data_IF_908869417446
#
_entry.id   IF_908869417446
#
_cell.length_a   1.000
_cell.length_b   1.000
_cell.length_c   1.000
_cell.angle_alpha   90.00
_cell.angle_beta   90.00
_cell.angle_gamma   90.00
#
_symmetry.space_group_name_H-M   'P 1'
#
loop_
_entity.id
_entity.type
_entity.pdbx_description
1 polymer ?
#
# COMPACT_ATOMS: atom_id res chain seq x y z
N UNK A 1 35.96 2.65 30.01
CA UNK A 1 36.68 1.92 31.28
C UNK A 1 35.43 1.82 32.17
N UNK A 2 35.02 0.72 32.18
CA UNK A 2 33.73 0.19 33.05
C UNK A 2 33.86 -1.21 33.42
N UNK A 3 34.47 -1.79 34.59
CA UNK A 3 34.95 -3.05 35.24
C UNK A 3 33.68 -4.22 34.99
N UNK A 4 34.00 -5.11 34.43
CA UNK A 4 32.88 -5.99 34.90
C UNK A 4 32.98 -6.85 35.99
N UNK A 5 31.92 -7.02 37.07
CA UNK A 5 32.20 -7.73 37.80
C UNK A 5 31.43 -9.24 38.17
N UNK A 6 32.58 -10.26 38.84
CA UNK A 6 32.32 -11.67 38.87
C UNK A 6 32.18 -12.01 39.98
N UNK A 7 30.70 -12.44 40.11
CA UNK A 7 30.22 -13.76 41.31
C UNK A 7 29.20 -14.68 40.73
N UNK A 8 29.28 -16.06 40.94
CA UNK A 8 29.83 -16.62 41.76
C UNK A 8 28.95 -17.59 41.86
N UNK A 9 29.15 -19.13 41.56
CA UNK A 9 28.29 -19.44 41.23
C UNK A 9 28.30 -20.94 42.88
N UNK A 10 27.26 -21.31 43.54
CA UNK A 10 27.22 -21.94 43.99
C UNK A 10 26.08 -23.00 43.89
N UNK A 11 27.00 -24.50 43.76
CA UNK A 11 26.43 -25.69 43.72
C UNK A 11 25.85 -26.55 44.71
N UNK A 12 24.08 -26.83 44.83
CA UNK A 12 23.83 -27.61 46.10
C UNK A 12 23.17 -28.90 45.34
N UNK A 13 24.00 -30.07 45.23
CA UNK A 13 22.94 -31.41 45.24
C UNK A 13 22.04 -31.69 45.93
N UNK A 14 20.49 -32.09 45.52
CA UNK A 14 19.97 -32.49 46.86
C UNK A 14 19.09 -33.72 45.58
N UNK A 15 19.58 -34.91 46.32
CA UNK A 15 19.19 -36.18 45.77
C UNK A 15 17.39 -36.50 46.10
N UNK A 16 16.33 -36.30 45.16
CA UNK A 16 14.96 -36.37 45.89
C UNK A 16 14.46 -37.35 44.91
N UNK A 17 14.29 -38.69 44.96
CA UNK A 17 12.81 -39.76 44.86
C UNK A 17 12.26 -39.47 43.57
N UNK A 18 12.12 -40.36 42.50
CA UNK A 18 11.35 -40.56 41.22
C UNK A 18 9.72 -41.15 42.05
N UNK A 19 9.21 -39.39 41.83
CA UNK A 19 7.28 -39.63 41.24
C UNK A 19 6.77 -39.67 39.64
N UNK A 20 6.53 -40.67 39.28
CA UNK A 20 6.35 -41.00 38.11
C UNK A 20 4.78 -40.19 38.13
N UNK A 21 4.93 -38.42 37.26
CA UNK A 21 3.71 -37.85 37.30
C UNK A 21 3.04 -38.13 35.90
N UNK A 22 2.01 -38.42 35.51
CA UNK A 22 1.56 -38.31 34.49
C UNK A 22 1.60 -37.30 33.58
N UNK A 23 2.22 -37.14 32.60
CA UNK A 23 2.03 -35.87 31.68
C UNK A 23 0.47 -35.69 31.29
N UNK A 24 0.48 -34.52 31.62
CA UNK A 24 -0.84 -33.77 31.12
C UNK A 24 -0.38 -33.01 30.18
N UNK A 25 -0.78 -33.21 28.65
CA UNK A 25 -0.50 -32.27 27.18
C UNK A 25 -1.08 -31.41 27.62
N UNK A 26 -0.23 -30.68 27.92
CA UNK A 26 -0.10 -28.89 27.54
C UNK A 26 -0.90 -28.85 26.50
N UNK A 27 -1.46 -27.11 26.18
CA UNK A 27 -2.29 -27.40 25.16
C UNK A 27 -1.32 -26.96 23.98
N UNK A 28 -0.86 -27.72 23.34
CA UNK A 28 -0.15 -27.32 21.82
C UNK A 28 -0.76 -25.95 21.59
N UNK A 29 0.67 -25.02 21.88
CA UNK A 29 0.69 -23.85 21.33
C UNK A 29 1.11 -23.53 19.78
N UNK A 30 -0.12 -23.73 19.01
CA UNK A 30 -0.50 -23.71 17.71
C UNK A 30 0.41 -22.32 17.85
N UNK A 31 1.49 -22.36 16.86
CA UNK A 31 2.53 -20.78 16.67
C UNK A 31 1.95 -20.10 15.80
N UNK A 32 1.18 -18.91 16.24
CA UNK A 32 0.11 -17.67 15.54
C UNK A 32 1.21 -17.80 14.04
N UNK A 33 0.13 -18.19 12.96
CA UNK A 33 1.02 -17.83 11.39
C UNK A 33 1.99 -16.62 11.40
N UNK A 34 2.99 -16.25 11.43
CA UNK A 34 4.00 -15.28 11.20
C UNK A 34 3.42 -14.13 10.14
N UNK A 35 2.97 -14.63 8.96
CA UNK A 35 2.39 -14.12 7.91
C UNK A 35 1.24 -13.21 8.79
N UNK A 36 -0.12 -13.75 9.04
CA UNK A 36 -0.82 -13.10 9.68
C UNK A 36 -0.33 -12.47 11.01
N UNK A 37 0.08 -12.45 11.79
CA UNK A 37 0.58 -11.11 12.60
C UNK A 37 1.13 -10.87 12.06
N UNK A 38 2.10 -10.28 10.68
CA UNK A 38 2.28 -9.20 9.89
C UNK A 38 1.63 -8.86 9.25
N UNK A 39 0.65 -8.89 8.96
CA UNK A 39 -0.56 -8.58 8.00
C UNK A 39 -1.24 -7.90 9.43
N UNK A 40 -1.13 -8.52 9.98
CA UNK A 40 -2.56 -7.46 11.33
C UNK A 40 -1.88 -6.32 12.18
N UNK A 41 -0.25 -6.82 12.23
CA UNK A 41 0.05 -5.36 12.39
C UNK A 41 0.55 -3.99 11.48
N UNK A 42 0.42 -4.10 10.22
CA UNK A 42 0.16 -3.28 9.41
C UNK A 42 -1.32 -2.89 8.85
N UNK A 43 -2.27 -4.04 8.99
CA UNK A 43 -3.55 -3.09 8.70
C UNK A 43 -4.02 -2.44 9.87
N UNK A 44 -4.39 -0.99 9.33
CA UNK A 44 -5.34 -0.37 9.96
C UNK A 44 -6.85 0.06 10.05
N UNK A 45 -8.03 -0.16 10.52
CA UNK A 45 -9.32 0.36 9.75
C UNK A 45 -9.62 1.60 9.84
N UNK A 46 -8.91 2.34 10.42
CA UNK A 46 -9.23 4.17 10.32
C UNK A 46 -7.85 5.19 9.99
N UNK A 47 -7.96 6.09 9.54
CA UNK A 47 -7.34 6.69 9.19
C UNK A 47 -6.44 7.23 10.75
N UNK A 48 -4.83 8.17 11.05
CA UNK A 48 -4.69 8.19 12.21
C UNK A 48 -5.17 9.48 12.60
N UNK A 49 -5.98 10.27 13.31
CA UNK A 49 -6.28 11.52 14.00
C UNK A 49 -5.30 12.64 13.57
N UNK A 50 -4.14 11.91 13.90
CA UNK A 50 -3.07 13.06 13.51
C UNK A 50 -2.85 13.62 11.98
N UNK A 51 -3.44 13.35 11.32
CA UNK A 51 -3.91 13.79 9.91
C UNK A 51 -4.76 14.85 9.76
N UNK A 52 -5.86 14.51 10.48
CA UNK A 52 -6.78 15.63 10.51
C UNK A 52 -7.50 15.95 8.94
N UNK A 53 -7.55 17.12 8.64
CA UNK A 53 -8.36 16.92 6.90
C UNK A 53 -7.57 16.27 6.16
N UNK A 54 -6.00 16.27 5.89
CA UNK A 54 -5.18 15.83 5.28
C UNK A 54 -5.55 14.04 4.74
N UNK A 55 -6.12 13.09 5.61
CA UNK A 55 -6.68 11.91 5.41
C UNK A 55 -7.75 11.92 4.63
N UNK A 56 -8.29 13.16 4.15
CA UNK A 56 -9.49 12.52 3.14
C UNK A 56 -9.47 12.36 1.76
N UNK A 57 -7.93 13.10 1.64
CA UNK A 57 -7.31 12.84 0.27
C UNK A 57 -7.63 11.63 -0.24
N UNK A 58 -7.14 10.83 0.66
CA UNK A 58 -7.11 8.83 0.10
C UNK A 58 -8.26 8.48 0.83
N UNK A 59 -8.70 8.84 2.04
CA UNK A 59 -9.48 7.93 2.44
C UNK A 59 -10.90 7.43 1.47
N UNK A 60 -11.23 8.09 0.42
CA UNK A 60 -12.14 8.78 0.11
C UNK A 60 -12.00 7.16 -1.19
N UNK A 61 -10.72 6.66 -1.43
CA UNK A 61 -10.31 5.29 -1.87
C UNK A 61 -10.52 3.78 -1.59
N UNK A 62 -10.72 4.28 0.29
CA UNK A 62 -10.32 2.84 0.68
C UNK A 62 -11.03 1.75 0.53
N UNK A 63 -11.50 0.65 -0.22
CA UNK A 63 -12.05 -0.49 -0.01
C UNK A 63 -11.42 -1.37 -1.51
N UNK A 64 -12.04 -1.92 -2.35
CA UNK A 64 -12.00 -2.69 -3.79
C UNK A 64 -12.23 -1.69 -4.64
N UNK A 65 -11.78 -1.83 -5.90
CA UNK A 65 -12.00 -1.52 -7.25
C UNK A 65 -11.89 -2.31 -8.60
N UNK A 66 -12.80 -2.34 -9.02
CA UNK A 66 -12.57 -2.76 -10.19
C UNK A 66 -12.31 -2.27 -11.07
N UNK A 67 -10.95 -2.50 -11.83
CA UNK A 67 -9.94 -1.71 -13.21
C UNK A 67 -10.20 -2.20 -14.17
N UNK A 68 -10.43 -1.47 -15.30
CA UNK A 68 -10.29 -1.19 -16.82
C UNK A 68 -8.79 -0.49 -16.72
N UNK A 69 -7.54 -1.30 -17.32
CA UNK A 69 -6.57 -0.79 -17.74
C UNK A 69 -6.37 -0.47 -19.33
N UNK A 70 -5.38 0.85 -19.49
CA UNK A 70 -5.36 1.30 -20.80
C UNK A 70 -3.81 1.43 -20.53
N UNK A 71 -3.14 1.32 -21.62
CA UNK A 71 -1.69 1.10 -22.05
C UNK A 71 -1.54 1.80 -23.10
N UNK A 72 -1.03 3.12 -23.28
CA UNK A 72 -0.88 4.14 -24.42
C UNK A 72 0.53 3.57 -25.01
N UNK A 73 1.09 3.01 -26.19
CA UNK A 73 1.91 2.51 -26.46
C UNK A 73 2.83 3.58 -27.23
N UNK A 74 4.10 3.85 -27.62
CA UNK A 74 4.72 4.40 -28.30
C UNK A 74 4.32 4.04 -30.11
N UNK A 75 3.87 3.18 -30.24
CA UNK A 75 3.49 3.25 -31.71
C UNK A 75 1.70 3.35 -31.87
N UNK A 76 1.31 4.20 -30.91
CA UNK A 76 0.15 4.70 -31.08
C UNK A 76 -1.31 3.19 -30.66
N UNK A 77 -0.45 2.31 -30.37
CA UNK A 77 -1.33 0.99 -30.00
C UNK A 77 -1.92 1.23 -28.40
N UNK A 78 -2.63 0.64 -28.66
CA UNK A 78 -3.44 0.86 -26.88
C UNK A 78 -3.87 -0.40 -26.40
N UNK A 79 -3.38 -0.47 -24.98
CA UNK A 79 -3.76 -2.17 -24.55
C UNK A 79 -4.44 -2.20 -23.82
N UNK A 80 -5.58 -2.57 -23.43
CA UNK A 80 -6.56 -3.03 -22.58
C UNK A 80 -6.48 -4.07 -21.95
N UNK A 81 -6.45 -4.14 -20.48
CA UNK A 81 -6.32 -4.98 -19.25
C UNK A 81 -7.46 -5.12 -17.99
N UNK A 82 -7.89 -6.16 -17.86
CA UNK A 82 -8.85 -5.81 -16.71
C UNK A 82 -8.06 -5.84 -15.31
N UNK A 83 -8.28 -5.89 -14.23
CA UNK A 83 -7.75 -6.05 -12.78
C UNK A 83 -8.55 -5.39 -12.06
N UNK A 84 -7.91 -5.44 -10.74
CA UNK A 84 -8.72 -4.58 -9.38
C UNK A 84 -7.36 -3.87 -8.62
N UNK A 85 -7.89 -2.64 -7.96
CA UNK A 85 -7.30 -2.00 -7.02
C UNK A 85 -7.62 -2.12 -5.69
N UNK A 86 -6.67 -2.50 -4.60
CA UNK A 86 -7.19 -2.83 -3.66
C UNK A 86 -6.27 -1.46 -2.37
N UNK A 87 -7.10 -0.36 -1.91
CA UNK A 87 -6.93 0.77 -1.19
C UNK A 87 -7.44 0.35 0.32
N UNK A 88 -6.10 0.36 1.35
CA UNK A 88 -6.76 0.63 2.85
C UNK A 88 -5.68 1.05 4.15
N UNK A 89 -6.08 1.39 4.90
CA UNK A 89 -5.33 2.19 5.92
C UNK A 89 -3.87 1.04 6.48
N UNK A 90 -2.63 1.72 6.58
CA UNK A 90 -1.41 1.02 7.40
C UNK A 90 -0.99 1.54 8.13
N UNK A 91 -0.13 0.86 9.07
CA UNK A 91 0.89 1.77 9.83
C UNK A 91 0.34 2.73 10.81
N UNK A 92 -0.83 2.05 11.84
CA UNK A 92 -1.95 3.10 12.92
C UNK A 92 -2.56 3.83 12.03
N UNK A 93 -2.93 3.57 10.58
CA UNK A 93 -3.42 4.85 9.69
C UNK A 93 -2.75 5.67 9.15
N UNK A 94 -1.37 6.07 9.38
CA UNK A 94 -0.47 7.23 9.13
C UNK A 94 0.01 6.93 7.68
N UNK A 95 -0.43 5.72 6.89
CA UNK A 95 -0.26 5.61 5.24
C UNK A 95 -1.78 5.12 5.08
N UNK A 96 -1.64 5.13 3.37
CA UNK A 96 -2.42 4.40 2.57
C UNK A 96 -1.61 3.22 2.03
N UNK A 97 -1.82 2.33 1.79
CA UNK A 97 -1.21 1.13 0.91
C UNK A 97 -2.35 1.08 -0.40
N UNK A 98 -1.97 1.33 -1.56
CA UNK A 98 -2.57 0.30 -2.32
C UNK A 98 -2.17 -1.46 -2.96
N UNK A 99 -3.22 -1.98 -4.06
CA UNK A 99 -2.05 -3.38 -4.32
C UNK A 99 -2.86 -3.07 -5.50
N UNK A 100 -2.08 -3.28 -6.81
CA UNK A 100 -2.61 -2.96 -8.16
C UNK A 100 -2.78 -4.52 -8.91
N UNK A 101 -3.00 -5.09 -9.14
CA UNK A 101 -3.59 -6.38 -9.89
C UNK A 101 -4.10 -6.47 -11.25
N UNK A 102 -2.84 -6.69 -12.09
CA UNK A 102 -3.76 -6.99 -13.04
C UNK A 102 -3.59 -8.42 -13.76
N UNK A 103 -4.92 -8.46 -14.34
CA UNK A 103 -5.14 -9.67 -14.58
C UNK A 103 -4.29 -10.71 -15.50
N UNK A 104 -3.97 -12.22 -16.03
CA UNK A 104 -3.34 -12.38 -17.34
C UNK A 104 -3.87 -11.99 -18.29
N UNK A 105 -3.22 -11.48 -19.29
CA UNK A 105 -3.69 -11.21 -20.99
C UNK A 105 -2.44 -11.26 -21.47
N UNK A 106 -1.85 -10.85 -22.78
CA UNK A 106 -1.22 -11.00 -23.80
C UNK A 106 -0.13 -12.00 -23.58
N UNK A 107 -0.33 -12.86 -23.53
CA UNK A 107 0.28 -14.42 -23.35
C UNK A 107 0.86 -14.51 -22.00
N UNK A 108 1.02 -13.21 -20.77
CA UNK A 108 1.17 -13.92 -19.41
C UNK A 108 0.27 -14.89 -18.86
N UNK A 109 0.90 -15.83 -18.40
CA UNK A 109 -0.14 -16.54 -17.61
C UNK A 109 -0.25 -16.30 -16.21
N UNK A 110 0.70 -15.54 -15.50
CA UNK A 110 0.23 -15.22 -14.44
C UNK A 110 -0.24 -13.42 -14.20
N UNK A 111 -0.90 -13.36 -13.16
CA UNK A 111 -1.26 -11.59 -13.15
C UNK A 111 0.03 -11.14 -12.39
N UNK A 112 -0.39 -9.69 -12.42
CA UNK A 112 1.35 -8.95 -12.41
C UNK A 112 0.12 -7.86 -11.07
N UNK A 113 1.20 -7.84 -9.69
CA UNK A 113 1.16 -7.15 -8.36
C UNK A 113 2.32 -5.59 -8.31
N UNK A 114 1.82 -4.51 -8.70
CA UNK A 114 1.95 -3.77 -7.65
C UNK A 114 1.74 -3.07 -6.24
N UNK A 115 2.48 -1.94 -5.69
CA UNK A 115 1.87 -1.70 -4.86
C UNK A 115 2.52 -0.06 -4.50
N UNK A 116 1.47 0.79 -4.29
CA UNK A 116 2.26 2.09 -3.93
C UNK A 116 1.85 2.37 -1.74
N UNK A 117 2.73 3.17 -1.52
CA UNK A 117 2.98 3.36 -0.17
C UNK A 117 2.77 4.63 0.45
N UNK A 118 1.65 5.44 0.65
CA UNK A 118 1.68 7.02 0.50
C UNK A 118 1.29 7.06 2.19
N UNK A 119 1.79 8.16 2.58
CA UNK A 119 2.07 9.05 3.61
C UNK A 119 2.22 10.40 3.70
N UNK A 120 1.42 11.09 4.21
CA UNK A 120 1.80 12.56 4.40
C UNK A 120 2.45 13.15 4.74
N UNK A 121 3.31 13.87 4.44
CA UNK A 121 5.04 14.59 4.95
C UNK A 121 4.67 16.26 5.44
N UNK A 122 4.16 16.03 6.93
CA UNK A 122 4.16 17.36 7.72
C UNK A 122 5.09 18.66 7.33
N UNK A 123 6.37 18.44 6.60
CA UNK A 123 7.52 19.47 6.80
C UNK A 123 7.00 20.05 5.06
N UNK A 124 6.77 18.88 4.20
CA UNK A 124 6.65 19.21 3.34
C UNK A 124 5.18 19.72 2.71
N UNK A 125 4.51 19.52 3.82
CA UNK A 125 2.97 19.58 3.58
C UNK A 125 2.48 19.07 2.13
N UNK A 126 2.43 17.92 2.31
CA UNK A 126 2.28 16.80 0.88
C UNK A 126 2.57 15.62 0.73
N UNK A 127 1.70 14.90 0.16
CA UNK A 127 1.75 13.42 0.46
C UNK A 127 3.12 12.85 -0.96
N UNK A 128 3.84 12.12 0.16
CA UNK A 128 4.58 11.60 -0.90
C UNK A 128 4.63 9.51 -1.16
N UNK A 129 4.77 9.65 -2.52
CA UNK A 129 4.33 8.15 -2.90
C UNK A 129 5.40 7.44 -3.57
N UNK A 130 5.41 5.85 -2.70
CA UNK A 130 6.24 4.91 -3.33
C UNK A 130 5.45 3.81 -4.05
N UNK A 131 5.92 4.17 -5.38
CA UNK A 131 5.42 2.56 -5.93
C UNK A 131 6.38 1.63 -6.47
N UNK A 132 5.65 0.16 -6.59
CA UNK A 132 7.22 -1.20 -6.75
C UNK A 132 5.92 -1.76 -7.25
N UNK A 133 7.00 -2.06 -8.36
CA UNK A 133 6.39 -2.91 -9.29
C UNK A 133 7.56 -3.89 -9.68
N UNK A 134 7.86 -5.49 -8.55
CA UNK A 134 9.20 -5.96 -9.46
C UNK A 134 8.68 -7.04 -10.53
N UNK A 135 7.86 -7.27 -10.95
CA UNK A 135 7.35 -7.88 -12.01
C UNK A 135 7.96 -6.82 -12.97
N UNK A 136 7.90 -5.79 -13.05
CA UNK A 136 8.45 -4.81 -14.28
C UNK A 136 9.66 -4.43 -14.11
N UNK A 137 10.81 -4.99 -13.03
CA UNK A 137 11.63 -3.91 -12.48
C UNK A 137 11.61 -2.46 -12.18
N UNK A 138 10.50 -1.96 -11.52
CA UNK A 138 10.22 -0.71 -11.71
C UNK A 138 10.02 -0.24 -10.46
N UNK A 139 10.53 1.17 -9.88
CA UNK A 139 10.01 1.84 -8.72
C UNK A 139 10.26 3.12 -8.89
N UNK A 140 9.45 4.12 -8.28
CA UNK A 140 9.36 5.21 -8.39
C UNK A 140 8.95 6.26 -7.35
N UNK A 141 9.10 6.85 -7.48
CA UNK A 141 8.95 8.16 -6.12
C UNK A 141 8.21 9.18 -6.77
N UNK A 142 6.93 9.69 -5.84
CA UNK A 142 6.22 10.70 -6.22
C UNK A 142 5.71 11.63 -4.90
N UNK A 143 5.24 13.01 -5.63
CA UNK A 143 4.78 13.48 -4.09
C UNK A 143 3.74 14.89 -4.68
N UNK A 144 3.39 15.20 -3.93
CA UNK A 144 2.29 16.01 -4.24
C UNK A 144 0.70 16.50 -3.59
N UNK A 145 -0.34 16.19 -4.21
CA UNK A 145 -1.80 16.20 -3.25
C UNK A 145 -2.82 16.90 -3.79
N UNK A 146 -3.90 17.43 -3.25
CA UNK A 146 -5.07 18.06 -3.92
C UNK A 146 -4.58 18.94 -5.02
N UNK A 147 -4.84 19.69 -5.57
CA UNK A 147 -4.93 20.56 -7.04
C UNK A 147 -6.01 20.62 -7.67
N UNK A 148 -7.13 21.80 -6.95
CA UNK A 148 -8.14 21.58 -7.44
C UNK A 148 -9.33 20.77 -6.78
N UNK A 149 -9.97 19.91 -8.14
CA UNK A 149 -10.72 18.76 -8.13
C UNK A 149 -9.89 17.45 -8.10
N UNK A 150 -8.36 17.74 -8.21
CA UNK A 150 -7.66 16.47 -9.15
C UNK A 150 -6.63 16.27 -7.77
N UNK A 151 -6.16 15.04 -7.94
CA UNK A 151 -5.44 14.54 -7.01
C UNK A 151 -3.72 14.71 -7.57
N UNK A 152 -2.69 15.17 -7.71
CA UNK A 152 -2.04 15.39 -8.87
C UNK A 152 -0.31 15.05 -8.26
N UNK A 153 0.42 14.06 -8.10
CA UNK A 153 1.48 13.93 -7.91
C UNK A 153 2.32 13.50 -8.83
N UNK A 154 3.96 14.56 -8.41
CA UNK A 154 4.66 14.71 -9.66
C UNK A 154 6.22 13.93 -9.13
N UNK A 155 7.08 13.35 -9.57
CA UNK A 155 8.12 13.12 -9.73
C UNK A 155 9.18 12.69 -10.97
N UNK A 156 10.11 12.14 -11.01
CA UNK A 156 10.76 11.78 -11.83
C UNK A 156 10.91 10.24 -12.26
N UNK A 157 10.94 9.54 -13.38
CA UNK A 157 10.89 7.84 -13.86
C UNK A 157 11.89 7.40 -13.88
N UNK A 158 11.72 6.29 -13.74
CA UNK A 158 13.52 5.27 -13.99
C UNK A 158 14.47 6.11 -15.38
N UNK A 159 13.76 6.50 -16.23
CA UNK A 159 14.80 7.14 -17.35
C UNK A 159 15.20 8.38 -17.02
N UNK A 160 14.52 8.92 -15.77
CA UNK A 160 14.96 10.42 -15.75
C UNK A 160 14.18 11.21 -16.04
N UNK A 161 12.99 11.16 -16.76
CA UNK A 161 12.15 12.01 -17.16
C UNK A 161 10.69 12.26 -16.32
N UNK A 162 10.62 13.39 -16.38
CA UNK A 162 9.54 14.31 -15.57
C UNK A 162 8.47 13.31 -15.57
N UNK A 163 7.73 13.00 -14.41
CA UNK A 163 6.26 11.94 -14.37
C UNK A 163 5.52 12.65 -13.69
N UNK A 164 4.18 12.56 -14.01
CA UNK A 164 3.27 12.79 -13.47
C UNK A 164 1.76 11.81 -13.09
N UNK A 165 1.43 11.62 -12.28
CA UNK A 165 0.13 10.95 -11.77
C UNK A 165 -0.51 11.66 -11.42
N UNK A 166 -2.06 11.40 -11.97
CA UNK A 166 -3.42 11.62 -11.16
C UNK A 166 -4.31 11.26 -11.27
N UNK A 167 -5.32 11.89 -10.24
CA UNK A 167 -6.68 11.12 -10.02
C UNK A 167 -7.81 12.38 -10.39
N UNK A 168 -8.93 11.67 -11.58
CA UNK A 168 -9.15 12.36 -11.88
C UNK A 168 -10.80 12.22 -11.99
N UNK A 169 -11.65 13.05 -11.94
CA UNK A 169 -12.88 12.65 -12.09
C UNK A 169 -13.52 11.96 -10.92
N UNK A 170 -13.45 12.39 -9.50
CA UNK A 170 -13.41 11.46 -8.48
C UNK A 170 -14.68 11.12 -7.92
N UNK A 171 -15.70 10.70 -7.84
CA UNK A 171 -16.95 10.21 -7.56
C UNK A 171 -16.82 9.59 -6.57
N UNK A 172 -18.21 9.35 -5.69
CA UNK A 172 -18.14 8.37 -4.77
C UNK A 172 -17.66 6.67 -5.06
N UNK A 173 -18.14 6.73 -5.90
CA UNK A 173 -17.97 5.12 -6.76
C UNK A 173 -17.26 4.83 -7.97
N UNK A 174 -16.69 6.00 -8.33
CA UNK A 174 -15.53 5.85 -9.55
C UNK A 174 -14.67 6.20 -9.78
N UNK A 175 -13.49 6.71 -10.50
CA UNK A 175 -12.39 7.61 -10.50
C UNK A 175 -11.56 7.08 -11.42
N UNK A 176 -11.10 8.08 -12.48
CA UNK A 176 -9.72 7.77 -13.40
C UNK A 176 -8.44 8.35 -12.87
N UNK A 177 -7.57 7.33 -12.79
CA UNK A 177 -6.12 7.41 -12.41
C UNK A 177 -5.39 7.69 -14.08
N UNK A 178 -4.42 8.51 -14.24
CA UNK A 178 -3.47 8.68 -15.31
C UNK A 178 -2.41 8.82 -14.56
N UNK A 179 -1.76 8.20 -15.99
CA UNK A 179 0.03 8.19 -15.65
C UNK A 179 0.15 9.31 -17.04
N UNK A 180 1.52 10.01 -17.02
CA UNK A 180 2.12 10.88 -17.96
C UNK A 180 3.35 11.32 -18.21
N UNK A 181 4.01 11.32 -19.18
CA UNK A 181 5.22 11.00 -19.02
C UNK A 181 5.90 12.49 -19.90
N UNK A 182 6.80 13.15 -19.28
CA UNK A 182 7.27 14.72 -20.57
C UNK A 182 8.55 14.17 -20.98
N UNK A 183 8.54 14.44 -22.05
CA UNK A 183 9.39 14.28 -23.13
C UNK A 183 10.83 15.69 -23.31
N UNK A 184 10.13 16.97 -22.78
CA UNK A 184 10.45 18.36 -23.43
C UNK A 184 10.56 18.82 -21.49
N UNK A 185 10.98 18.13 -20.56
CA UNK A 185 10.95 18.99 -19.20
C UNK A 185 9.66 19.65 -18.77
N UNK A 186 8.18 18.92 -18.79
CA UNK A 186 7.61 19.33 -18.53
C UNK A 186 6.53 20.43 -19.08
N UNK A 187 6.93 20.85 -20.21
CA UNK A 187 6.28 21.72 -21.07
C UNK A 187 4.87 20.94 -21.91
N UNK A 188 5.46 19.48 -22.08
CA UNK A 188 4.18 18.88 -22.49
C UNK A 188 3.40 17.21 -21.84
N UNK A 189 3.54 16.66 -22.08
CA UNK A 189 2.50 15.40 -21.38
C UNK A 189 1.94 14.52 -22.20
N UNK A 190 2.39 13.57 -22.64
CA UNK A 190 1.70 12.51 -23.01
C UNK A 190 1.55 11.50 -21.64
N UNK A 191 0.07 10.96 -22.19
CA UNK A 191 -0.70 9.94 -21.38
C UNK A 191 -0.02 8.39 -21.87
N UNK A 192 0.64 7.57 -20.99
CA UNK A 192 0.95 6.66 -20.77
C UNK A 192 0.48 5.52 -20.38
N UNK A 193 -0.56 5.84 -19.19
CA UNK A 193 -1.29 5.16 -18.61
C UNK A 193 -3.04 5.60 -18.42
N UNK A 194 -4.25 5.30 -18.51
CA UNK A 194 -4.95 5.79 -18.34
C UNK A 194 -5.96 4.74 -17.84
N UNK A 195 -6.33 4.50 -16.78
CA UNK A 195 -7.03 3.54 -15.80
C UNK A 195 -8.44 3.85 -15.77
N UNK A 196 -9.51 3.50 -15.74
CA UNK A 196 -11.03 3.64 -15.25
C UNK A 196 -10.90 2.71 -13.82
N UNK A 197 -11.58 3.16 -12.57
CA UNK A 197 -12.11 2.49 -11.31
C UNK A 197 -13.58 2.47 -11.18
N UNK A 198 -13.78 1.35 -11.02
CA UNK A 198 -15.11 1.55 -10.18
C UNK A 198 -15.47 0.42 -8.95
N UNK A 199 -16.24 1.20 -8.10
CA UNK A 199 -16.03 0.27 -6.85
C UNK A 199 -16.81 -0.94 -6.70
N UNK A 200 -16.45 -1.40 -6.19
CA UNK A 200 -17.02 -3.08 -5.92
C UNK A 200 -17.95 -2.56 -4.77
N UNK A 201 -19.48 -3.37 -5.10
CA UNK A 201 -20.33 -3.25 -4.13
C UNK A 201 -19.94 -3.69 -2.72
N UNK A 202 -20.17 -3.39 -1.92
CA UNK A 202 -20.04 -3.67 -0.38
C UNK A 202 -18.42 -3.73 -0.16
N UNK A 203 -17.77 -3.44 -0.67
CA UNK A 203 -16.31 -3.78 0.07
C UNK A 203 -15.84 -1.72 0.40
N UNK A 204 -16.46 -0.84 0.78
CA UNK A 204 -16.07 0.28 1.16
C UNK A 204 -15.99 0.00 2.57
N UNK A 205 -15.01 0.16 3.13
CA UNK A 205 -15.06 0.94 4.58
C UNK A 205 -15.85 1.39 5.47
N UNK A 206 -16.43 0.94 6.19
CA UNK A 206 -17.55 1.79 7.07
C UNK A 206 -17.09 3.02 7.44
N UNK A 207 -17.55 4.11 7.13
CA UNK A 207 -17.23 5.40 7.67
C UNK A 207 -17.32 5.56 8.88
N UNK A 208 -16.79 6.38 9.61
CA UNK A 208 -17.09 6.64 10.75
C UNK A 208 -17.88 7.46 11.33
N UNK A 209 -18.77 8.25 9.81
CA UNK A 209 -19.48 9.00 9.87
C UNK A 209 -21.41 8.87 10.52
N UNK A 210 -21.22 7.50 11.62
CA UNK A 210 -22.90 6.76 11.99
C UNK A 210 -22.31 6.88 13.96
N UNK A 211 -22.29 7.91 14.32
CA UNK A 211 -22.54 8.10 15.72
C UNK A 211 -23.85 9.05 15.57
N UNK A 212 -25.46 8.75 15.89
CA UNK A 212 -26.48 9.68 16.27
C UNK A 212 -26.12 10.94 17.19
#
# INVERSE_FOLDING_TARGET
>A
MATFDKAGICFALALGVLGARPTQGGPSSQTADPRKAMIAALASANPNPSLGDEARTFDRFVGTWDCDFSFHLDDGTVRHQRGEVLFGWILDGRAVQDIWITYPAYGRKDRAIGTSLRFFDTKLKQWRVIFVGPQFNYAVNTQGGLEGERIVLRGTDSDGLPLRWSFNEMKADSFVWRGEKSRDGGKTWKVEEEHHMKRRPGHRAASADGVP
#
